data_IF_721227033748
#
_entry.id   IF_721227033748
#
_cell.length_a   1.000
_cell.length_b   1.000
_cell.length_c   1.000
_cell.angle_alpha   90.00
_cell.angle_beta   90.00
_cell.angle_gamma   90.00
#
_symmetry.space_group_name_H-M   'P 1'
#
loop_
_entity.id
_entity.type
_entity.pdbx_description
1 polymer ?
#
# COMPACT_ATOMS: atom_id res chain seq x y z
N UNK A 1 -8.87 -10.53 19.07
CA UNK A 1 -7.84 -11.76 18.60
C UNK A 1 -6.84 -10.46 18.50
N UNK A 2 -5.81 -11.00 19.21
CA UNK A 2 -3.87 -10.56 18.88
C UNK A 2 -3.45 -11.11 18.47
N UNK A 3 -2.61 -10.19 17.10
CA UNK A 3 -1.68 -10.20 16.46
C UNK A 3 -1.13 -11.44 17.28
N UNK A 4 -0.39 -12.33 17.03
CA UNK A 4 0.79 -13.34 17.57
C UNK A 4 2.10 -12.52 17.41
N UNK A 5 2.27 -11.52 18.43
CA UNK A 5 3.03 -11.08 18.79
C UNK A 5 4.81 -12.22 18.56
N UNK A 6 4.32 -13.28 19.01
CA UNK A 6 5.05 -14.47 18.80
C UNK A 6 5.69 -14.81 17.34
N UNK A 7 5.11 -14.82 16.33
CA UNK A 7 5.49 -15.43 15.06
C UNK A 7 6.10 -14.34 14.41
N UNK A 8 5.80 -13.11 14.90
CA UNK A 8 6.88 -11.46 14.12
C UNK A 8 7.38 -10.90 15.01
N UNK A 9 8.06 -11.34 15.92
CA UNK A 9 8.47 -10.80 17.43
C UNK A 9 9.60 -9.20 16.42
N UNK A 10 10.16 -9.49 15.57
CA UNK A 10 11.09 -8.35 14.73
C UNK A 10 10.52 -7.36 14.48
N UNK A 11 9.12 -7.70 13.69
CA UNK A 11 7.82 -6.51 13.02
C UNK A 11 7.26 -5.78 14.38
N UNK A 12 6.80 -6.28 14.61
CA UNK A 12 6.12 -6.33 15.99
C UNK A 12 6.97 -5.61 17.10
N UNK A 13 8.50 -5.35 17.27
CA UNK A 13 8.98 -4.49 17.60
C UNK A 13 9.19 -3.54 17.17
N UNK A 14 9.10 -3.58 15.80
CA UNK A 14 9.80 -2.41 15.35
C UNK A 14 8.00 -1.00 15.18
N UNK A 15 6.92 -1.74 15.06
CA UNK A 15 5.89 -1.33 15.06
C UNK A 15 5.07 -0.87 16.54
N UNK A 16 5.45 -1.35 17.63
CA UNK A 16 4.57 -1.45 18.89
C UNK A 16 4.90 0.42 19.55
N UNK A 17 6.25 0.50 18.80
CA UNK A 17 6.31 1.93 19.37
C UNK A 17 6.05 3.17 18.54
N UNK A 18 5.31 2.84 16.96
CA UNK A 18 4.98 4.07 16.45
C UNK A 18 3.52 4.10 16.37
N UNK A 19 3.40 5.74 16.51
CA UNK A 19 2.10 6.30 16.09
C UNK A 19 1.77 6.78 14.83
N UNK A 20 2.43 7.12 14.26
CA UNK A 20 2.87 7.82 13.01
C UNK A 20 4.12 7.23 11.69
N UNK A 21 3.53 6.58 10.42
CA UNK A 21 4.27 6.32 9.63
C UNK A 21 4.49 7.25 8.47
N UNK A 22 5.13 7.58 8.42
CA UNK A 22 5.34 8.54 6.73
C UNK A 22 5.87 7.52 5.72
N UNK A 23 5.29 7.58 4.39
CA UNK A 23 5.95 6.51 3.56
C UNK A 23 6.44 7.93 2.54
N UNK A 24 7.77 7.60 1.59
CA UNK A 24 8.30 8.55 0.69
C UNK A 24 8.21 7.74 -0.66
N UNK A 25 7.60 7.37 -1.43
CA UNK A 25 8.11 7.48 -2.81
C UNK A 25 9.23 8.14 -3.73
N UNK A 26 10.55 6.89 -3.90
CA UNK A 26 11.95 7.58 -4.54
C UNK A 26 11.21 7.49 -5.79
N UNK A 27 11.36 8.53 -6.49
CA UNK A 27 11.48 8.42 -7.92
C UNK A 27 12.89 8.32 -8.58
N UNK A 28 12.89 7.71 -9.18
CA UNK A 28 14.28 7.72 -10.32
C UNK A 28 14.28 9.20 -11.22
N UNK A 29 15.28 10.05 -11.24
CA UNK A 29 15.21 10.64 -12.44
C UNK A 29 15.45 10.65 -13.41
N UNK A 30 15.81 8.97 -14.31
CA UNK A 30 15.98 8.02 -15.68
C UNK A 30 14.28 8.42 -15.83
N UNK A 31 13.44 8.01 -14.88
CA UNK A 31 11.79 7.41 -15.39
C UNK A 31 11.59 8.92 -15.29
N UNK A 32 11.38 10.05 -14.82
CA UNK A 32 11.03 11.24 -15.29
C UNK A 32 11.27 11.67 -17.09
N UNK A 33 12.55 11.59 -16.99
CA UNK A 33 13.37 11.79 -18.31
C UNK A 33 13.38 11.49 -19.60
N UNK A 34 13.07 9.97 -19.19
CA UNK A 34 13.04 9.12 -19.99
C UNK A 34 11.74 8.03 -20.28
N UNK A 35 10.86 8.77 -19.68
CA UNK A 35 9.35 8.13 -19.97
C UNK A 35 9.61 6.67 -19.31
N UNK A 36 11.09 5.99 -18.69
CA UNK A 36 11.04 4.61 -18.77
C UNK A 36 10.67 3.82 -17.15
N UNK A 37 9.65 2.95 -17.07
CA UNK A 37 9.31 2.88 -15.54
C UNK A 37 10.20 1.98 -14.93
N UNK A 38 10.58 2.43 -14.15
CA UNK A 38 11.64 1.54 -12.71
C UNK A 38 10.85 1.22 -12.06
N UNK A 39 11.70 0.37 -10.79
CA UNK A 39 11.04 -0.10 -9.83
C UNK A 39 10.53 0.67 -8.73
N UNK A 40 9.20 0.82 -8.57
CA UNK A 40 9.26 1.54 -7.01
C UNK A 40 9.76 1.32 -5.88
N UNK A 41 10.03 2.05 -5.16
CA UNK A 41 11.18 2.36 -4.36
C UNK A 41 10.28 3.19 -3.01
N UNK A 42 10.11 2.69 -1.54
CA UNK A 42 9.15 3.56 -1.15
C UNK A 42 10.28 3.50 0.30
N UNK A 43 10.47 4.73 1.05
CA UNK A 43 11.13 4.83 2.73
C UNK A 43 10.21 4.86 3.35
N UNK A 44 9.94 4.28 4.65
CA UNK A 44 9.23 3.92 6.21
C UNK A 44 9.87 5.22 7.26
N UNK A 45 9.29 6.19 7.34
CA UNK A 45 9.72 7.14 8.39
C UNK A 45 8.86 7.25 10.00
N UNK A 46 9.60 7.17 11.34
CA UNK A 46 8.68 7.26 12.04
C UNK A 46 8.41 8.86 12.36
N UNK A 47 7.80 9.27 13.12
CA UNK A 47 7.55 10.97 13.59
C UNK A 47 8.39 11.64 13.52
N UNK A 48 9.53 10.97 13.93
CA UNK A 48 10.69 11.69 14.63
C UNK A 48 11.69 12.21 12.85
N UNK A 49 11.69 11.39 11.87
CA UNK A 49 11.94 11.36 11.03
C UNK A 49 13.26 10.53 10.40
N UNK A 50 13.44 8.85 11.48
CA UNK A 50 14.24 7.67 11.38
C UNK A 50 13.41 6.84 10.95
N UNK A 51 14.15 6.69 9.73
CA UNK A 51 13.59 5.52 8.39
C UNK A 51 13.92 4.40 9.25
N UNK A 52 12.67 3.88 9.61
CA UNK A 52 12.25 1.97 10.35
C UNK A 52 11.92 1.25 9.10
N UNK A 53 11.67 1.14 7.90
CA UNK A 53 11.65 0.48 7.08
C UNK A 53 11.78 0.66 5.63
N UNK A 54 12.29 -0.28 5.04
CA UNK A 54 12.40 0.03 3.17
C UNK A 54 11.58 -0.66 2.75
N UNK A 55 10.61 -0.94 1.30
CA UNK A 55 9.75 -1.08 0.42
C UNK A 55 10.66 -1.19 -1.19
N UNK A 56 10.52 -2.52 -1.85
CA UNK A 56 11.11 -1.73 -2.39
C UNK A 56 9.95 -2.96 -3.82
N UNK A 57 9.76 -2.63 -4.96
CA UNK A 57 8.85 -3.36 -6.26
C UNK A 57 10.32 -4.55 -6.73
N UNK A 58 9.94 -5.90 -6.62
CA UNK A 58 10.46 -7.30 -7.19
C UNK A 58 9.81 -7.78 -8.37
N UNK A 59 9.79 -6.51 -9.30
CA UNK A 59 9.01 -7.22 -10.79
C UNK A 59 10.02 -7.10 -12.14
N UNK A 60 9.11 -7.64 -13.00
CA UNK A 60 10.16 -7.79 -13.92
C UNK A 60 9.64 -6.76 -15.18
N UNK A 61 10.92 -5.94 -15.69
CA UNK A 61 11.09 -5.10 -16.37
C UNK A 61 9.93 -5.12 -17.90
N UNK A 62 9.43 -6.48 -18.32
CA UNK A 62 8.83 -6.21 -19.10
C UNK A 62 7.04 -6.44 -19.00
N UNK A 63 6.68 -6.55 -18.10
CA UNK A 63 5.86 -6.52 -17.32
C UNK A 63 5.18 -5.09 -17.18
N UNK A 64 5.72 -4.51 -16.78
CA UNK A 64 5.78 -3.19 -16.61
C UNK A 64 5.86 -2.49 -17.47
N UNK A 65 6.37 -2.21 -18.93
CA UNK A 65 6.20 -1.51 -20.17
C UNK A 65 4.95 -2.11 -20.85
N UNK A 66 4.35 -3.63 -20.73
CA UNK A 66 3.18 -4.04 -20.88
C UNK A 66 1.43 -3.64 -20.79
N UNK A 67 1.67 -3.81 -19.15
CA UNK A 67 0.27 -3.36 -18.51
C UNK A 67 0.73 -2.49 -18.12
N UNK A 68 1.59 -1.68 -17.26
CA UNK A 68 1.66 -0.39 -16.60
C UNK A 68 1.10 -0.20 -15.03
N UNK A 69 0.19 0.19 -14.62
CA UNK A 69 -0.43 0.10 -13.46
C UNK A 69 -1.19 -1.31 -13.24
N UNK A 70 -1.79 -1.54 -13.96
CA UNK A 70 -2.42 -3.30 -14.16
C UNK A 70 -1.59 -3.89 -14.29
N UNK A 71 -0.21 -4.13 -14.27
CA UNK A 71 0.47 -5.48 -13.41
C UNK A 71 0.54 -5.86 -12.47
N UNK A 72 1.33 -7.06 -12.72
CA UNK A 72 1.20 -8.08 -11.24
C UNK A 72 2.00 -6.86 -10.79
N UNK A 73 1.89 -6.88 -9.02
CA UNK A 73 3.09 -5.97 -7.95
C UNK A 73 3.50 -6.75 -7.32
N UNK A 74 4.96 -7.01 -7.07
CA UNK A 74 5.08 -7.36 -5.76
C UNK A 74 6.29 -7.08 -5.17
N UNK A 75 5.52 -5.99 -3.77
CA UNK A 75 6.35 -5.55 -2.92
C UNK A 75 6.84 -6.04 -1.71
N UNK A 76 8.47 -6.05 -1.89
CA UNK A 76 8.82 -6.33 -0.23
C UNK A 76 10.04 -5.56 0.47
N UNK A 77 8.98 -5.49 1.72
CA UNK A 77 9.65 -4.97 2.65
C UNK A 77 10.69 -5.53 3.68
N UNK A 78 11.68 -4.47 4.12
CA UNK A 78 12.84 -5.16 4.75
C UNK A 78 12.89 -4.10 5.94
N UNK A 79 13.84 -4.45 6.31
CA UNK A 79 14.10 -3.61 7.70
C UNK A 79 15.57 -2.97 7.49
N UNK A 80 16.04 -2.12 8.18
CA UNK A 80 17.46 -1.14 7.72
C UNK A 80 18.48 -2.37 7.72
N UNK A 81 18.54 -3.42 8.22
CA UNK A 81 19.66 -4.76 7.84
C UNK A 81 19.13 -5.49 7.16
N UNK A 82 18.43 -4.81 5.98
CA UNK A 82 18.20 -5.99 4.67
C UNK A 82 17.49 -7.16 4.83
N UNK A 83 16.91 -7.30 6.35
CA UNK A 83 16.03 -8.60 6.38
C UNK A 83 14.58 -8.18 5.87
N UNK A 84 14.09 -9.15 5.08
CA UNK A 84 12.90 -9.28 4.50
C UNK A 84 12.05 -9.96 5.26
N UNK A 85 11.10 -8.74 5.56
CA UNK A 85 9.78 -8.99 6.60
C UNK A 85 8.61 -9.61 6.34
N UNK A 86 7.86 -8.49 5.13
CA UNK A 86 6.73 -8.88 4.11
C UNK A 86 6.93 -8.53 2.89
N UNK A 87 5.85 -9.60 2.38
CA UNK A 87 5.44 -9.31 0.62
C UNK A 87 4.20 -8.95 0.57
N UNK A 88 4.26 -8.05 -0.22
CA UNK A 88 2.71 -8.02 -0.69
C UNK A 88 2.46 -8.13 -2.26
N UNK A 89 1.73 -8.75 -2.40
CA UNK A 89 1.35 -9.38 -3.77
C UNK A 89 0.22 -8.81 -3.98
N UNK A 90 -0.30 -8.86 -5.42
CA UNK A 90 -1.43 -8.16 -6.23
C UNK A 90 -1.61 -8.29 -7.41
N UNK A 91 -2.22 -9.35 -7.85
CA UNK A 91 -2.60 -10.29 -8.82
C UNK A 91 -2.54 -9.27 -10.00
N UNK A 92 -2.60 -9.38 -11.54
CA UNK A 92 -2.90 -9.10 -12.65
C UNK A 92 -4.21 -8.97 -12.66
N UNK A 93 -4.93 -7.77 -12.45
CA UNK A 93 -6.17 -7.68 -12.84
C UNK A 93 -6.85 -6.40 -13.45
N UNK A 94 -7.77 -6.35 -14.13
CA UNK A 94 -8.49 -5.31 -14.70
C UNK A 94 -8.81 -4.62 -14.24
N UNK A 95 -8.10 -3.04 -13.90
CA UNK A 95 -9.28 -1.75 -12.83
C UNK A 95 -10.06 -0.99 -14.07
N UNK A 96 -11.39 -1.79 -14.24
CA UNK A 96 -12.49 -0.95 -14.53
C UNK A 96 -13.41 -0.61 -13.91
N UNK A 97 -13.44 0.59 -12.57
CA UNK A 97 -14.98 1.17 -12.68
C UNK A 97 -15.90 0.90 -13.39
N UNK A 98 -15.80 0.54 -14.62
CA UNK A 98 -17.44 0.50 -14.89
C UNK A 98 -18.13 -0.51 -14.47
N UNK A 99 -19.21 -0.15 -15.00
CA UNK A 99 -20.93 -1.12 -14.53
C UNK A 99 -20.95 -2.56 -14.28
N UNK A 100 -20.16 -3.16 -14.96
CA UNK A 100 -19.93 -4.65 -15.00
C UNK A 100 -18.61 -4.93 -14.63
N UNK A 101 -17.80 -4.62 -13.57
CA UNK A 101 -15.98 -4.83 -13.16
C UNK A 101 -16.22 -4.99 -11.64
N UNK A 102 -18.09 -5.52 -11.12
CA UNK A 102 -18.10 -6.47 -9.56
C UNK A 102 -16.78 -7.60 -9.88
N UNK A 103 -16.51 -8.18 -11.36
CA UNK A 103 -15.42 -9.27 -10.81
C UNK A 103 -14.17 -9.13 -10.99
N UNK A 104 -13.90 -7.95 -10.91
CA UNK A 104 -12.15 -7.59 -11.19
C UNK A 104 -11.87 -6.38 -9.73
N UNK A 105 -12.42 -6.64 -9.23
CA UNK A 105 -11.77 -5.29 -7.99
C UNK A 105 -10.76 -6.29 -7.46
N UNK A 106 -9.96 -4.91 -6.91
CA UNK A 106 -8.84 -5.30 -6.65
C UNK A 106 -8.16 -6.12 -5.07
N UNK A 107 -7.44 -6.60 -5.68
CA UNK A 107 -6.88 -7.61 -3.52
C UNK A 107 -5.27 -7.61 -3.77
N UNK A 108 -4.68 -7.44 -2.70
CA UNK A 108 -3.43 -7.25 -2.35
C UNK A 108 -3.29 -8.05 -1.37
N UNK A 109 -2.63 -9.58 -0.86
CA UNK A 109 -1.98 -10.37 -0.33
C UNK A 109 -0.88 -10.00 0.11
N UNK A 110 -0.65 -10.23 1.91
CA UNK A 110 -0.07 -9.70 2.57
C UNK A 110 0.61 -10.79 3.10
N UNK A 111 2.13 -11.54 2.98
CA UNK A 111 2.95 -12.58 3.58
C UNK A 111 3.89 -12.47 4.48
N UNK A 112 4.77 -13.41 4.69
CA UNK A 112 5.61 -13.48 5.29
C UNK A 112 6.57 -13.98 4.32
N UNK A 113 6.38 -14.80 3.48
CA UNK A 113 7.13 -15.58 2.80
C UNK A 113 6.87 -15.37 1.26
N UNK A 114 7.72 -15.52 0.34
CA UNK A 114 7.66 -15.22 -0.98
C UNK A 114 6.93 -16.71 -1.61
N UNK A 115 6.26 -17.29 -1.22
CA UNK A 115 5.37 -18.59 -1.61
C UNK A 115 4.00 -18.66 -0.78
N UNK A 116 2.70 -18.03 -1.39
CA UNK A 116 1.22 -17.51 -1.34
C UNK A 116 1.06 -18.69 -0.52
N UNK A 117 1.25 -19.04 0.42
CA UNK A 117 0.49 -19.85 1.43
C UNK A 117 0.40 -19.60 2.99
N UNK A 118 1.70 -18.20 3.12
CA UNK A 118 1.55 -18.20 3.93
C UNK A 118 1.06 -16.49 4.44
N UNK A 119 -0.59 -16.75 4.09
CA UNK A 119 -0.96 -14.99 3.94
C UNK A 119 -1.69 -14.96 5.54
N UNK A 120 -0.93 -13.77 5.81
CA UNK A 120 -0.71 -12.73 6.92
C UNK A 120 -2.41 -12.07 6.87
N UNK A 121 -2.60 -11.47 5.76
CA UNK A 121 -3.91 -10.59 5.82
C UNK A 121 -4.26 -10.54 4.09
N UNK A 122 -5.47 -9.97 3.82
CA UNK A 122 -5.63 -9.74 2.73
C UNK A 122 -6.29 -8.32 2.79
N UNK A 123 -5.86 -7.32 1.84
CA UNK A 123 -6.77 -6.25 1.73
C UNK A 123 -7.64 -6.29 0.00
N UNK A 124 -8.69 -6.56 0.41
CA UNK A 124 -9.90 -6.46 -0.80
C UNK A 124 -10.30 -4.92 -1.32
N UNK A 125 -10.92 -4.64 -2.47
CA UNK A 125 -11.52 -3.48 -2.96
C UNK A 125 -13.27 -3.87 -2.90
N UNK A 126 -13.67 -3.34 -2.59
CA UNK A 126 -15.38 -3.34 -2.32
C UNK A 126 -15.38 -2.56 -3.91
N UNK A 127 -17.02 -3.61 -3.75
CA UNK A 127 -17.61 -2.74 -5.15
C UNK A 127 -18.52 -1.52 -4.37
N UNK A 128 -18.09 -0.18 -4.50
CA UNK A 128 -19.11 1.09 -4.33
C UNK A 128 -19.32 1.94 -5.61
N UNK A 129 -20.73 2.44 -5.57
CA UNK A 129 -20.56 3.35 -6.49
C UNK A 129 -19.72 4.46 -7.06
N UNK A 130 -19.36 4.88 -6.32
CA UNK A 130 -18.89 6.35 -6.04
C UNK A 130 -17.55 6.45 -5.46
N UNK A 131 -17.87 5.77 -3.96
CA UNK A 131 -16.29 6.12 -2.90
C UNK A 131 -15.54 4.89 -2.93
N UNK A 132 -14.21 4.84 -3.42
CA UNK A 132 -13.43 3.64 -3.03
C UNK A 132 -13.63 3.04 -1.28
N UNK A 133 -14.05 2.06 -1.52
CA UNK A 133 -14.05 1.53 -0.33
C UNK A 133 -13.11 0.05 -0.05
N UNK A 134 -12.18 -0.44 0.68
CA UNK A 134 -11.40 -1.23 0.97
C UNK A 134 -11.57 -2.00 2.14
N UNK A 135 -11.14 -3.53 2.37
CA UNK A 135 -11.66 -4.46 3.58
C UNK A 135 -10.38 -5.01 3.42
N UNK A 136 -9.98 -5.12 5.29
CA UNK A 136 -8.76 -6.11 5.92
C UNK A 136 -9.26 -7.35 6.17
N UNK A 137 -8.92 -8.26 5.80
CA UNK A 137 -9.22 -9.60 5.92
C UNK A 137 -7.90 -10.12 6.61
N UNK A 138 -7.66 -10.75 7.77
CA UNK A 138 -6.99 -12.05 8.46
C UNK A 138 -6.35 -12.99 7.59
N UNK A 139 -5.94 -13.97 8.28
CA UNK A 139 -5.49 -15.11 7.81
C UNK A 139 -6.78 -16.13 7.44
N UNK A 140 -8.01 -16.25 8.43
CA UNK A 140 -9.12 -16.75 8.18
C UNK A 140 -9.83 -16.19 7.63
N UNK A 141 -9.40 -15.00 6.51
CA UNK A 141 -11.16 -15.04 6.15
C UNK A 141 -11.82 -13.83 6.82
N UNK A 142 -11.57 -13.35 8.12
CA UNK A 142 -12.19 -12.56 8.94
C UNK A 142 -12.02 -11.36 8.62
N UNK A 143 -12.72 -10.59 8.43
CA UNK A 143 -13.00 -8.95 8.39
C UNK A 143 -12.55 -8.38 9.38
N UNK A 144 -11.33 -7.81 9.59
CA UNK A 144 -10.75 -6.88 11.04
C UNK A 144 -10.66 -5.38 10.88
N UNK A 145 -10.93 -4.53 9.49
CA UNK A 145 -11.12 -2.98 9.44
C UNK A 145 -11.50 -2.99 7.98
N UNK A 146 -12.67 -1.82 8.16
CA UNK A 146 -12.55 -1.07 6.64
C UNK A 146 -11.94 0.38 6.53
N UNK A 147 -11.81 0.49 5.14
CA UNK A 147 -10.93 1.50 4.92
C UNK A 147 -12.62 2.11 3.90
N UNK A 148 -12.51 3.67 4.26
CA UNK A 148 -13.40 4.79 3.80
C UNK A 148 -12.83 5.49 2.82
N UNK A 149 -12.19 5.65 1.57
CA UNK A 149 -11.95 6.98 1.23
C UNK A 149 -13.06 8.08 0.86
N UNK A 150 -12.96 9.79 0.37
CA UNK A 150 -13.50 10.71 0.47
C UNK A 150 -13.64 10.60 -1.37
N UNK A 151 -14.87 11.14 -1.22
CA UNK A 151 -15.55 11.62 -2.95
C UNK A 151 -14.56 12.26 -3.77
N UNK A 152 -13.65 12.99 -3.35
CA UNK A 152 -12.74 14.16 -4.12
C UNK A 152 -11.58 13.29 -4.48
N UNK A 153 -11.32 12.91 -5.44
CA UNK A 153 -10.15 12.10 -5.95
C UNK A 153 -9.68 12.82 -6.64
N UNK A 154 -9.79 14.58 -6.92
CA UNK A 154 -9.15 15.39 -7.79
C UNK A 154 -7.60 15.54 -6.79
N UNK A 155 -6.51 15.14 -7.23
CA UNK A 155 -4.64 15.29 -6.52
C UNK A 155 -4.65 16.56 -6.80
N UNK A 156 -5.35 16.88 -7.69
CA UNK A 156 -4.78 18.78 -8.27
C UNK A 156 -4.78 19.75 -7.56
N UNK A 157 -5.14 19.42 -6.08
CA UNK A 157 -5.28 20.39 -5.59
C UNK A 157 -6.03 20.06 -3.71
N UNK A 158 -6.06 18.53 -3.27
CA UNK A 158 -6.42 18.27 -2.53
C UNK A 158 -5.28 17.06 -1.47
N UNK A 159 -5.62 17.07 0.01
CA UNK A 159 -5.28 15.73 0.11
C UNK A 159 -6.32 14.27 0.30
N UNK A 160 -5.84 13.57 -0.14
CA UNK A 160 -6.64 12.26 -0.04
C UNK A 160 -6.43 11.56 0.82
N UNK A 161 -7.86 11.36 1.99
CA UNK A 161 -7.83 10.65 3.10
C UNK A 161 -8.68 9.71 3.00
N UNK A 162 -7.92 8.20 3.61
CA UNK A 162 -8.86 7.18 3.85
C UNK A 162 -8.97 7.17 5.23
N UNK A 163 -9.94 7.03 6.12
CA UNK A 163 -10.25 6.25 7.31
C UNK A 163 -10.43 5.27 7.68
N UNK A 164 -9.73 4.59 8.49
CA UNK A 164 -9.77 3.05 8.51
C UNK A 164 -10.64 2.84 10.20
N UNK A 165 -11.34 2.14 9.86
CA UNK A 165 -12.78 1.59 10.48
C UNK A 165 -12.84 0.58 11.52
N UNK A 166 -12.69 0.10 12.72
CA UNK A 166 -12.80 -1.34 12.84
C UNK A 166 -13.99 -1.47 13.02
N UNK A 167 -14.70 -2.78 13.23
CA UNK A 167 -15.99 -3.38 12.69
C UNK A 167 -17.21 -2.66 13.74
N UNK A 168 -16.67 -2.61 14.59
CA UNK A 168 -17.78 -1.44 15.20
C UNK A 168 -18.01 -0.11 15.11
N UNK A 169 -17.44 0.37 14.08
CA UNK A 169 -17.29 1.32 13.47
C UNK A 169 -16.39 2.48 13.81
N UNK A 170 -15.48 2.56 14.67
CA UNK A 170 -14.65 2.96 15.80
C UNK A 170 -13.98 3.36 14.41
N UNK A 171 -13.05 4.63 13.99
CA UNK A 171 -12.21 5.13 13.86
C UNK A 171 -10.75 4.74 14.43
N UNK A 172 -10.28 4.40 14.12
CA UNK A 172 -8.86 3.66 14.42
C UNK A 172 -7.21 4.36 13.81
N UNK A 173 -7.64 4.32 12.81
CA UNK A 173 -6.54 5.39 12.21
C UNK A 173 -6.86 6.07 10.81
N UNK A 174 -6.24 7.16 10.17
CA UNK A 174 -5.98 7.59 8.84
C UNK A 174 -5.10 7.60 8.18
N UNK A 175 -5.58 7.11 6.84
CA UNK A 175 -4.11 7.43 5.91
C UNK A 175 -4.18 8.45 4.61
N UNK A 176 -3.40 9.54 4.86
CA UNK A 176 -3.41 10.71 3.64
C UNK A 176 -2.18 10.76 3.17
N UNK A 177 -2.93 11.06 1.78
CA UNK A 177 -1.65 11.28 0.43
C UNK A 177 -1.27 13.20 0.57
N UNK A 178 -0.29 13.22 1.63
CA UNK A 178 -0.24 14.83 1.13
C UNK A 178 0.24 15.01 -0.29
N UNK A 179 -0.30 16.30 -0.44
CA UNK A 179 -0.51 17.05 -2.05
C UNK A 179 1.10 17.89 -1.72
N UNK A 180 2.16 17.51 -2.82
CA UNK A 180 3.24 17.64 -3.02
C UNK A 180 3.52 19.15 -3.89
N UNK A 181 2.32 19.86 -4.11
CA UNK A 181 2.28 20.98 -5.24
C UNK A 181 2.96 20.26 -6.17
N UNK A 182 3.48 21.52 -7.10
CA UNK A 182 3.77 21.40 -8.20
C UNK A 182 5.28 20.29 -8.66
N UNK A 183 5.44 19.49 -7.62
CA UNK A 183 6.15 19.07 -7.39
C UNK A 183 5.88 17.46 -7.86
N UNK A 184 4.92 17.45 -7.54
CA UNK A 184 4.07 16.18 -8.06
C UNK A 184 3.73 16.09 -9.67
N UNK A 185 3.17 17.40 -10.03
CA UNK A 185 3.23 17.64 -11.61
C UNK A 185 4.54 17.08 -12.38
N UNK A 186 5.53 17.22 -11.59
CA UNK A 186 6.96 17.34 -12.32
C UNK A 186 7.44 15.56 -12.28
N UNK A 187 6.26 15.13 -11.45
CA UNK A 187 6.75 13.21 -10.92
C UNK A 187 7.23 13.38 -9.97
N UNK A 188 7.79 14.25 -8.97
CA UNK A 188 8.59 14.04 -7.29
C UNK A 188 7.21 13.52 -6.61
N UNK A 189 7.85 12.38 -6.12
CA UNK A 189 7.11 12.35 -4.75
C UNK A 189 6.30 11.83 -4.50
N UNK A 190 5.05 10.86 -4.26
CA UNK A 190 4.44 10.77 -3.07
C UNK A 190 4.59 10.13 -2.11
N UNK A 191 4.05 11.63 -0.93
CA UNK A 191 4.29 11.33 0.94
C UNK A 191 3.06 10.94 1.13
N UNK A 192 2.99 9.71 1.89
CA UNK A 192 1.49 9.57 2.87
C UNK A 192 2.06 8.93 4.12
N UNK A 193 0.81 9.58 4.70
CA UNK A 193 0.98 9.57 6.41
C UNK A 193 -0.07 8.63 6.56
N UNK A 194 0.29 7.76 7.93
CA UNK A 194 -0.74 6.61 8.45
C UNK A 194 -0.52 7.02 10.09
#
# INVERSE_FOLDING_TARGET
SQWDADEFPRLASILDSIDEIKILQHLDVVEVCLGWERNNRYSLYNKNGEQILYTYEAAQCVARQCFGSLRELTLVVTDNDDNRLLFLQRPLRCSSRCFYACCCLQTMAVSTSDESDDKLAVVSERWTCCLPEYQVEDSLGNIKFTLHGTLCHCRCCCNITFTVKSLKGFEVASITTQWGGWKEFIGACNEFTI
#
